data_IF_503180521139
#
_entry.id   IF_503180521139
#
_cell.length_a   1.000
_cell.length_b   1.000
_cell.length_c   1.000
_cell.angle_alpha   90.00
_cell.angle_beta   90.00
_cell.angle_gamma   90.00
#
_symmetry.space_group_name_H-M   'P 1'
#
loop_
_entity.id
_entity.type
_entity.pdbx_description
1 polymer ?
#
# COMPACT_ATOMS: atom_id res chain seq x y z
N UNK A 1 6.82 17.85 -7.92
CA UNK A 1 6.13 16.85 -6.92
C UNK A 1 6.78 15.80 -6.65
N UNK A 2 6.88 15.14 -5.58
CA UNK A 2 7.63 13.82 -5.34
C UNK A 2 6.69 12.53 -5.73
N UNK A 3 6.83 11.78 -6.81
CA UNK A 3 6.38 10.42 -7.00
C UNK A 3 6.38 9.57 -5.97
N UNK A 4 6.28 9.68 -4.45
CA UNK A 4 6.33 8.87 -3.75
C UNK A 4 5.86 9.49 -2.22
N UNK A 5 5.29 8.26 -2.30
CA UNK A 5 4.20 9.10 -0.97
C UNK A 5 5.14 7.90 0.32
N UNK A 6 5.55 8.52 1.60
CA UNK A 6 6.36 8.14 2.84
C UNK A 6 5.30 7.68 3.69
N UNK A 7 5.67 6.70 4.00
CA UNK A 7 4.84 5.76 5.48
C UNK A 7 5.97 5.60 6.53
N UNK A 8 5.15 5.72 7.41
CA UNK A 8 6.14 6.02 8.93
C UNK A 8 5.15 4.71 9.91
N UNK A 9 5.48 3.94 10.41
CA UNK A 9 4.52 2.57 11.15
C UNK A 9 5.22 2.11 11.59
N UNK A 10 5.07 1.96 13.44
CA UNK A 10 5.76 0.80 14.14
C UNK A 10 5.79 -0.42 14.50
N UNK A 11 4.29 -1.02 13.08
CA UNK A 11 4.52 -2.42 13.15
C UNK A 11 4.27 -2.41 11.72
N UNK A 12 4.25 -4.00 11.13
CA UNK A 12 4.44 -4.41 9.72
C UNK A 12 2.25 -3.56 9.00
N UNK A 13 2.59 -3.09 8.08
CA UNK A 13 0.85 -2.98 8.05
C UNK A 13 0.89 -3.15 6.03
N UNK A 14 -0.75 -3.33 5.40
CA UNK A 14 -0.91 -3.30 4.30
C UNK A 14 -1.33 -2.19 4.03
N UNK A 15 -0.70 -1.72 2.85
CA UNK A 15 -1.48 -0.37 2.26
C UNK A 15 -1.72 -0.58 0.58
N UNK A 16 -3.24 -0.60 0.48
CA UNK A 16 -3.47 -0.10 -0.89
C UNK A 16 -3.93 1.18 -1.55
N UNK A 17 -4.06 1.66 -2.77
CA UNK A 17 -4.75 2.53 -3.12
C UNK A 17 -5.80 2.44 -4.05
N UNK A 18 -6.80 2.63 -4.15
CA UNK A 18 -8.75 2.55 -5.07
C UNK A 18 -8.29 3.82 -5.09
N UNK A 19 -8.92 3.20 -6.65
CA UNK A 19 -9.71 4.36 -7.49
C UNK A 19 -11.28 4.66 -7.22
N UNK A 20 -11.54 5.78 -7.77
CA UNK A 20 -13.34 6.43 -6.99
C UNK A 20 -14.49 5.17 -7.65
N UNK A 21 -13.87 4.06 -8.58
CA UNK A 21 -14.77 3.42 -9.03
C UNK A 21 -14.31 2.39 -7.41
N UNK A 22 -13.70 2.23 -7.19
CA UNK A 22 -13.15 0.66 -5.90
C UNK A 22 -12.30 -0.45 -6.30
N UNK A 23 -11.45 0.29 -7.75
CA UNK A 23 -10.46 -0.85 -7.75
C UNK A 23 -9.13 -0.54 -7.19
N UNK A 24 -8.86 -1.35 -6.71
CA UNK A 24 -7.19 -1.55 -6.25
C UNK A 24 -6.44 -1.30 -7.69
N UNK A 25 -5.48 0.02 -7.58
CA UNK A 25 -4.40 0.07 -8.09
C UNK A 25 -3.05 0.00 -7.96
N UNK A 26 -3.10 -0.22 -6.31
CA UNK A 26 -1.70 -0.77 -6.00
C UNK A 26 -2.10 -0.82 -4.75
N UNK A 27 -1.03 -2.19 -4.29
CA UNK A 27 -0.99 -3.19 -2.93
C UNK A 27 0.34 -3.49 -2.65
N UNK A 28 0.71 -2.99 -1.84
CA UNK A 28 1.61 -3.41 -0.73
C UNK A 28 2.12 -3.60 0.77
N UNK A 29 2.60 -4.43 0.97
CA UNK A 29 2.88 -4.68 2.35
C UNK A 29 4.33 -4.04 2.98
N UNK A 30 3.89 -2.99 3.93
CA UNK A 30 5.01 -2.27 4.15
C UNK A 30 5.55 -2.63 6.05
N UNK A 31 6.94 -3.05 5.89
CA UNK A 31 7.59 -3.24 7.15
C UNK A 31 7.36 -2.28 7.97
N UNK A 32 7.86 -2.60 9.30
CA UNK A 32 8.04 -1.81 10.54
C UNK A 32 8.75 -0.90 10.45
N UNK A 33 8.68 0.56 10.51
CA UNK A 33 9.62 1.53 10.58
C UNK A 33 8.96 2.90 8.92
N UNK A 34 9.94 2.80 8.58
CA UNK A 34 10.11 4.45 7.38
C UNK A 34 10.06 3.39 6.10
N UNK A 35 8.80 3.58 5.37
CA UNK A 35 8.85 3.09 3.83
C UNK A 35 8.34 4.14 2.63
N UNK A 36 8.97 3.83 1.48
CA UNK A 36 8.50 5.21 0.44
C UNK A 36 7.43 4.10 -0.47
N UNK A 37 6.87 4.48 -1.44
CA UNK A 37 5.74 3.84 -1.92
C UNK A 37 5.78 5.19 -3.35
N UNK A 38 6.46 4.49 -4.28
CA UNK A 38 6.61 5.19 -5.63
C UNK A 38 4.94 5.20 -6.12
N UNK A 39 4.33 6.29 -6.93
CA UNK A 39 2.96 6.76 -7.37
C UNK A 39 3.25 7.08 -8.50
N UNK A 40 4.64 7.48 -9.37
CA UNK A 40 4.84 7.90 -10.40
C UNK A 40 4.00 7.07 -11.88
N UNK A 41 3.66 6.14 -11.60
CA UNK A 41 3.04 4.91 -13.07
C UNK A 41 1.66 5.02 -12.75
N UNK A 42 1.03 5.58 -11.61
CA UNK A 42 -0.15 5.75 -11.54
C UNK A 42 -0.57 7.25 -12.07
N UNK A 43 -2.10 6.43 -13.05
CA UNK A 43 -2.42 7.92 -13.80
C UNK A 43 -2.91 9.05 -12.85
N UNK A 44 -2.76 10.21 -13.22
CA UNK A 44 -3.56 11.11 -12.29
C UNK A 44 -5.05 11.13 -12.37
N UNK A 45 -5.51 11.65 -11.26
CA UNK A 45 -6.58 11.37 -10.38
C UNK A 45 -6.82 11.37 -8.95
N UNK A 46 -8.17 11.14 -8.35
CA UNK A 46 -8.73 10.85 -7.42
C UNK A 46 -8.14 9.71 -6.63
N UNK A 47 -7.91 9.22 -5.34
CA UNK A 47 -7.47 7.99 -4.75
C UNK A 47 -7.71 7.90 -3.52
N UNK A 48 -8.25 6.92 -2.68
CA UNK A 48 -8.87 6.70 -1.47
C UNK A 48 -7.02 5.65 -1.21
N UNK A 49 -6.64 5.87 -0.15
CA UNK A 49 -5.59 5.35 0.59
C UNK A 49 -6.51 4.30 1.58
N UNK A 50 -6.19 2.88 1.52
CA UNK A 50 -6.17 2.40 2.85
C UNK A 50 -5.03 1.85 3.43
N UNK A 51 -5.32 1.51 4.66
CA UNK A 51 -3.98 1.19 5.66
C UNK A 51 -4.53 0.59 6.54
N UNK A 52 -4.18 -1.08 6.51
CA UNK A 52 -5.08 -1.93 6.99
C UNK A 52 -3.66 -2.44 7.86
N UNK A 53 -3.72 -2.46 9.47
CA UNK A 53 -2.71 -2.57 10.42
C UNK A 53 -2.92 -4.34 10.21
N UNK A 54 -1.67 -4.80 10.15
CA UNK A 54 -1.44 -6.35 10.36
C UNK A 54 -1.63 -7.18 11.25
N UNK A 55 -2.58 -7.77 11.97
CA UNK A 55 -2.47 -9.31 12.94
C UNK A 55 -1.35 -9.79 12.32
N UNK A 56 -0.19 -9.51 12.60
CA UNK A 56 0.84 -10.95 12.84
C UNK A 56 0.25 -12.15 12.19
N UNK A 57 0.21 -12.70 10.50
CA UNK A 57 0.08 -13.71 10.07
C UNK A 57 0.59 -13.53 8.37
N UNK A 58 1.51 -14.59 8.42
CA UNK A 58 2.64 -14.76 7.37
C UNK A 58 1.24 -15.16 6.19
N UNK A 59 1.27 -14.82 5.16
CA UNK A 59 0.68 -14.74 3.71
C UNK A 59 1.51 -16.03 3.23
N UNK A 60 1.57 -17.24 3.68
CA UNK A 60 2.24 -18.53 2.81
C UNK A 60 1.47 -18.70 1.55
N UNK A 61 2.00 -18.06 0.10
CA UNK A 61 1.42 -18.29 -0.72
C UNK A 61 1.47 -19.78 -0.87
N UNK A 62 0.45 -20.34 -1.02
CA UNK A 62 0.66 -22.14 -1.31
C UNK A 62 -0.23 -21.86 -2.94
N UNK A 63 1.10 -22.04 -3.87
CA UNK A 63 0.85 -22.44 -5.20
C UNK A 63 0.18 -23.58 -5.53
N UNK A 64 -0.95 -23.86 -6.12
CA UNK A 64 -1.48 -24.98 -6.96
C UNK A 64 -0.94 -25.09 -8.33
#
# INVERSE_FOLDING_TARGET
FSDQVTFQSPRPVAVELIDVVGRVVLSQDVAAGTSTLGVGDIARGVYFLRVDGHPAASRTLVRF
#
